data_IF_550476251950
#
_entry.id   IF_550476251950
#
_cell.length_a   1.000
_cell.length_b   1.000
_cell.length_c   1.000
_cell.angle_alpha   90.00
_cell.angle_beta   90.00
_cell.angle_gamma   90.00
#
_symmetry.space_group_name_H-M   'P 1'
#
loop_
_entity.id
_entity.type
_entity.pdbx_description
1 polymer ?
#
# COMPACT_ATOMS: atom_id res chain seq x y z
N UNK A 1 10.25 -9.54 -12.60
CA UNK A 1 10.87 -8.60 -11.95
C UNK A 1 9.40 -8.49 -10.88
N UNK A 2 10.59 -7.17 -10.24
CA UNK A 2 9.96 -6.82 -8.32
C UNK A 2 8.88 -6.09 -8.80
N UNK A 3 7.91 -5.90 -8.03
CA UNK A 3 6.83 -4.46 -8.43
C UNK A 3 7.10 -3.66 -7.30
N UNK A 4 7.52 -2.83 -7.45
CA UNK A 4 8.21 -1.43 -6.47
C UNK A 4 7.08 -0.17 -6.55
N UNK A 5 7.53 0.44 -5.52
CA UNK A 5 6.70 2.18 -5.41
C UNK A 5 7.94 3.08 -5.19
N UNK A 6 7.42 4.31 -5.75
CA UNK A 6 8.55 5.52 -4.72
C UNK A 6 7.92 5.60 -3.79
N UNK A 7 7.82 6.80 -2.82
CA UNK A 7 8.02 6.91 -1.75
C UNK A 7 7.08 8.16 -1.30
N UNK A 8 6.95 8.94 -3.10
CA UNK A 8 5.90 9.59 -3.54
C UNK A 8 4.23 9.02 -4.33
N UNK A 9 4.26 7.97 -4.34
CA UNK A 9 3.40 7.23 -5.25
C UNK A 9 2.19 7.39 -4.13
N UNK A 10 1.19 7.86 -5.26
CA UNK A 10 -0.27 7.93 -4.24
C UNK A 10 -1.05 6.57 -3.91
N UNK A 11 -1.58 6.75 -2.76
CA UNK A 11 -1.98 5.77 -1.94
C UNK A 11 -2.70 4.68 -2.87
N UNK A 12 -3.49 5.44 -3.69
CA UNK A 12 -4.76 5.01 -3.71
C UNK A 12 -4.51 3.88 -5.34
N UNK A 13 -3.21 4.48 -6.00
CA UNK A 13 -1.93 3.51 -7.03
C UNK A 13 -1.57 2.18 -6.06
N UNK A 14 -1.25 2.28 -4.71
CA UNK A 14 -0.26 1.43 -4.26
C UNK A 14 -1.70 0.25 -4.11
N UNK A 15 -2.66 0.48 -3.53
CA UNK A 15 -3.92 0.18 -3.24
C UNK A 15 -4.36 -1.23 -4.53
N UNK A 16 -4.14 -0.14 -6.06
CA UNK A 16 -4.70 -0.84 -7.13
C UNK A 16 -3.22 -1.94 -7.22
N UNK A 17 -2.15 -1.45 -7.47
CA UNK A 17 -1.17 -2.52 -7.44
C UNK A 17 -1.30 -3.73 -6.14
N UNK A 18 -1.79 -3.84 -4.98
CA UNK A 18 -2.30 -4.94 -4.31
C UNK A 18 -3.18 -5.75 -5.01
N UNK A 19 -3.95 -5.24 -4.93
CA UNK A 19 -5.14 -5.51 -5.82
C UNK A 19 -5.24 -6.25 -7.31
N UNK A 20 -4.43 -5.65 -7.80
CA UNK A 20 -4.10 -6.54 -9.63
C UNK A 20 -3.39 -7.29 -9.55
N UNK A 21 -2.25 -7.07 -8.54
CA UNK A 21 -0.91 -8.59 -8.37
C UNK A 21 -1.53 -9.36 -7.06
N UNK A 22 -2.63 -9.45 -6.48
CA UNK A 22 -2.54 -9.99 -4.77
C UNK A 22 -1.62 -9.96 -4.18
N UNK A 23 -0.77 -8.94 -3.87
CA UNK A 23 0.45 -8.90 -2.83
C UNK A 23 0.11 -8.46 -1.63
N UNK A 24 1.00 -9.37 -0.90
CA UNK A 24 0.82 -8.85 0.87
C UNK A 24 1.37 -7.94 0.55
N UNK A 25 2.45 -7.20 0.37
CA UNK A 25 3.37 -6.08 0.49
C UNK A 25 4.14 -5.67 -0.84
N UNK A 26 4.18 -4.40 -0.63
CA UNK A 26 4.67 -3.66 -1.88
C UNK A 26 5.90 -2.94 -1.62
N UNK A 27 7.10 -2.91 -1.61
CA UNK A 27 8.64 -2.67 -1.96
C UNK A 27 8.34 -0.90 -1.82
N UNK A 28 9.01 -0.33 -1.41
CA UNK A 28 9.35 1.33 -1.33
C UNK A 28 10.63 1.47 -1.34
N UNK A 29 11.21 2.14 -3.10
CA UNK A 29 12.55 2.34 -3.77
C UNK A 29 12.35 3.68 -4.14
N UNK A 30 13.46 4.48 -4.06
CA UNK A 30 14.10 5.70 -3.90
C UNK A 30 14.54 6.08 -5.63
N UNK A 31 14.60 6.80 -6.32
CA UNK A 31 14.54 6.90 -7.91
C UNK A 31 16.36 6.11 -7.76
N UNK A 32 17.26 5.91 -7.39
CA UNK A 32 18.27 5.09 -7.17
C UNK A 32 18.27 3.68 -7.53
N UNK A 33 17.07 3.14 -6.91
CA UNK A 33 16.65 1.45 -6.40
C UNK A 33 16.64 1.44 -5.30
N UNK A 34 17.21 2.12 -4.34
CA UNK A 34 17.20 1.54 -2.85
C UNK A 34 16.01 1.64 -1.94
N UNK A 35 16.38 0.82 -1.61
CA UNK A 35 14.92 0.22 -0.39
C UNK A 35 14.85 1.59 0.27
N UNK A 36 13.38 1.57 0.71
CA UNK A 36 13.15 2.70 2.06
C UNK A 36 11.86 2.46 2.90
N UNK A 37 11.67 0.91 2.35
CA UNK A 37 10.56 0.26 3.65
C UNK A 37 9.39 -0.41 2.34
N UNK A 38 8.56 -0.94 3.60
CA UNK A 38 7.43 -1.80 2.52
C UNK A 38 6.08 -1.38 2.80
N UNK A 39 5.16 -1.22 2.41
CA UNK A 39 3.85 -1.12 2.47
C UNK A 39 3.13 -2.29 2.27
N UNK A 40 2.26 -2.27 3.87
CA UNK A 40 1.06 -3.79 3.76
C UNK A 40 0.17 -3.32 2.92
N UNK A 41 -0.63 -4.91 2.55
CA UNK A 41 -1.89 -4.59 2.34
C UNK A 41 -3.19 -4.35 3.17
N UNK A 42 -2.84 -4.39 4.57
CA UNK A 42 -3.74 -3.72 5.60
C UNK A 42 -3.84 -1.94 5.36
N UNK A 43 -2.33 -1.32 5.25
CA UNK A 43 -2.27 0.36 4.90
C UNK A 43 -2.97 0.84 3.32
N UNK A 44 -2.89 -0.18 2.28
CA UNK A 44 -3.22 -0.07 0.87
C UNK A 44 -4.82 -0.26 1.26
N UNK A 45 -5.20 -0.81 2.22
CA UNK A 45 -6.98 -1.28 2.29
C UNK A 45 -7.09 0.07 2.45
N UNK A 46 -6.95 0.13 3.95
CA UNK A 46 -6.76 1.46 4.55
C UNK A 46 -7.25 2.73 4.07
N UNK A 47 -5.88 3.17 2.87
CA UNK A 47 -6.45 4.13 1.72
C UNK A 47 -7.74 4.02 1.23
N UNK A 48 -8.32 3.31 0.97
CA UNK A 48 -9.24 3.34 -0.05
C UNK A 48 -10.63 2.84 0.45
N UNK A 49 -10.76 2.39 1.93
CA UNK A 49 -11.90 2.41 2.76
C UNK A 49 -12.95 3.43 3.07
N UNK A 50 -13.85 4.32 2.28
CA UNK A 50 -14.59 4.87 3.07
C UNK A 50 -14.73 5.07 4.82
N UNK A 51 -14.25 6.40 5.18
CA UNK A 51 -13.86 6.71 6.56
C UNK A 51 -15.32 6.40 7.17
N UNK A 52 -16.76 6.65 6.90
CA UNK A 52 -17.36 6.02 7.85
C UNK A 52 -17.63 4.49 8.00
N UNK A 53 -16.84 3.64 6.81
CA UNK A 53 -16.54 2.28 7.96
C UNK A 53 -15.37 2.09 8.46
N UNK A 54 -14.28 3.17 8.62
CA UNK A 54 -13.24 3.19 9.20
C UNK A 54 -13.60 2.81 10.99
N UNK A 55 -14.91 3.88 11.65
CA UNK A 55 -15.02 4.00 12.22
C UNK A 55 -15.67 2.90 12.93
N UNK A 56 -16.27 1.86 12.31
CA UNK A 56 -17.46 0.80 12.96
C UNK A 56 -15.92 -0.88 12.85
N UNK A 57 -14.90 -0.69 11.65
CA UNK A 57 -13.66 -1.48 12.24
C UNK A 57 -13.36 -1.48 13.50
N UNK A 58 -12.45 -2.61 14.31
CA UNK A 58 -11.80 -3.09 15.34
C UNK A 58 -10.39 -2.52 14.43
N UNK A 59 -9.02 -1.82 15.24
CA UNK A 59 -8.24 -1.55 14.64
C UNK A 59 -7.23 -3.06 14.70
N UNK A 60 -7.30 -3.75 13.81
CA UNK A 60 -6.39 -5.01 14.01
C UNK A 60 -5.20 -4.74 13.85
N UNK A 61 -4.37 -4.22 14.22
CA UNK A 61 -2.80 -3.64 14.75
C UNK A 61 -1.77 -2.74 13.52
#
# INVERSE_FOLDING_TARGET
DVITVGPLTEQEQVARLVARYNLLEVPVVNEEGVMQGIVTVDDAIDAVIPTAWKKRLPRFF
#
